data_IF_681171539377
#
_entry.id   IF_681171539377
#
_cell.length_a   1.000
_cell.length_b   1.000
_cell.length_c   1.000
_cell.angle_alpha   90.00
_cell.angle_beta   90.00
_cell.angle_gamma   90.00
#
_symmetry.space_group_name_H-M   'P 1'
#
loop_
_entity.id
_entity.type
_entity.pdbx_description
1 polymer ?
#
# COMPACT_ATOMS: atom_id res chain seq x y z
N UNK A 1 -10.15 6.81 15.42
CA UNK A 1 -11.10 8.14 16.41
C UNK A 1 -11.32 8.37 14.30
N UNK A 2 -9.99 8.66 13.67
CA UNK A 2 -10.59 9.68 12.74
C UNK A 2 -11.65 9.03 11.55
N UNK A 3 -11.43 7.65 11.44
CA UNK A 3 -12.66 6.80 10.57
C UNK A 3 -14.13 7.10 10.82
N UNK A 4 -13.94 7.07 12.47
CA UNK A 4 -15.54 7.32 12.84
C UNK A 4 -16.11 8.34 12.64
N UNK A 5 -15.23 9.67 13.18
CA UNK A 5 -15.39 11.01 13.25
C UNK A 5 -16.01 11.47 10.89
N UNK A 6 -14.91 10.79 10.15
CA UNK A 6 -14.62 10.83 8.86
C UNK A 6 -16.45 10.25 8.58
N UNK A 7 -16.83 8.96 8.99
CA UNK A 7 -18.16 8.00 8.25
C UNK A 7 -19.48 9.08 8.79
N UNK A 8 -19.37 10.00 9.75
CA UNK A 8 -20.27 10.81 10.10
C UNK A 8 -20.58 11.83 9.54
N UNK A 9 -19.81 12.76 8.62
CA UNK A 9 -19.71 13.70 7.78
C UNK A 9 -19.79 13.58 6.75
N UNK A 10 -18.69 12.26 6.08
CA UNK A 10 -19.08 11.87 4.41
C UNK A 10 -19.96 11.85 4.15
N UNK A 11 -20.26 12.26 2.28
CA UNK A 11 -21.45 11.87 1.67
C UNK A 11 -21.34 10.34 1.36
N UNK A 12 -22.48 9.70 1.13
CA UNK A 12 -22.75 8.36 0.31
C UNK A 12 -21.82 8.34 -0.78
N UNK A 13 -21.16 6.76 -0.52
CA UNK A 13 -20.45 6.52 -1.69
C UNK A 13 -19.04 7.13 -1.80
N UNK A 14 -18.37 7.44 -0.29
CA UNK A 14 -17.51 7.59 -0.32
C UNK A 14 -16.29 6.68 -0.23
N UNK A 15 -15.14 6.89 -0.38
CA UNK A 15 -13.83 5.83 -0.74
C UNK A 15 -12.50 6.52 0.15
N UNK A 16 -12.45 5.44 1.22
CA UNK A 16 -11.27 5.25 1.82
C UNK A 16 -10.06 4.60 1.52
N UNK A 17 -8.93 5.37 1.19
CA UNK A 17 -7.65 4.46 0.67
C UNK A 17 -6.69 4.56 1.41
N UNK A 18 -6.12 3.46 2.15
CA UNK A 18 -5.30 3.24 3.14
C UNK A 18 -3.73 2.62 2.13
N UNK A 19 -2.79 2.96 2.94
CA UNK A 19 -1.70 2.56 2.26
C UNK A 19 -0.95 1.78 3.10
N UNK A 20 -0.49 0.80 2.89
CA UNK A 20 0.43 -0.15 3.90
C UNK A 20 1.76 -0.26 2.80
N UNK A 21 1.97 -1.49 2.85
CA UNK A 21 3.43 -1.43 1.71
C UNK A 21 3.54 -3.04 1.45
N UNK A 22 4.52 -3.00 0.87
CA UNK A 22 5.22 -4.75 0.11
C UNK A 22 5.66 -4.81 1.76
N UNK A 23 6.08 -4.89 2.63
CA UNK A 23 6.48 -5.10 4.04
C UNK A 23 5.71 -5.09 4.75
N UNK A 24 4.32 -4.70 4.66
CA UNK A 24 3.20 -5.27 5.22
C UNK A 24 2.29 -6.61 4.92
N UNK A 25 2.82 -6.85 3.67
CA UNK A 25 2.87 -8.55 3.04
C UNK A 25 3.52 -9.14 3.29
N UNK A 26 5.08 -9.18 2.95
CA UNK A 26 5.72 -10.11 3.13
C UNK A 26 6.83 -9.44 4.22
N UNK A 27 8.08 -10.31 4.58
CA UNK A 27 9.02 -9.65 5.23
C UNK A 27 10.09 -8.80 4.28
N UNK A 28 10.57 -8.12 5.05
CA UNK A 28 11.52 -6.89 4.57
C UNK A 28 12.89 -7.92 3.94
N UNK A 29 12.91 -7.31 2.88
CA UNK A 29 14.17 -8.37 1.80
C UNK A 29 15.48 -7.78 2.79
N UNK A 30 16.12 -8.15 3.89
CA UNK A 30 16.88 -7.60 4.81
C UNK A 30 18.61 -7.30 3.89
N UNK A 31 18.47 -8.19 3.41
CA UNK A 31 19.80 -8.72 2.42
C UNK A 31 20.11 -7.18 1.26
N UNK A 32 19.15 -6.67 1.00
CA UNK A 32 19.41 -5.62 0.16
C UNK A 32 19.49 -4.34 0.84
N UNK A 33 19.66 -4.12 1.95
CA UNK A 33 20.19 -3.00 2.75
C UNK A 33 21.82 -3.30 3.01
N UNK A 34 22.36 -1.51 3.42
CA UNK A 34 23.82 -1.85 3.72
C UNK A 34 23.89 -2.67 5.14
N UNK A 35 25.01 -3.53 4.94
CA UNK A 35 24.96 -4.17 5.93
C UNK A 35 25.62 -3.60 7.69
N UNK A 36 24.63 -3.77 8.37
CA UNK A 36 24.39 -3.49 9.54
C UNK A 36 22.98 -2.94 9.76
N UNK A 37 22.49 -2.30 8.75
CA UNK A 37 21.36 -1.89 8.64
C UNK A 37 20.51 -3.27 8.72
N UNK A 38 19.33 -2.87 9.73
CA UNK A 38 17.77 -3.37 9.93
C UNK A 38 16.77 -2.47 9.67
N UNK A 39 15.39 -2.99 8.81
CA UNK A 39 14.05 -2.38 8.82
C UNK A 39 13.86 -1.99 10.08
N UNK A 40 13.23 -1.18 11.07
CA UNK A 40 12.67 -1.59 11.64
C UNK A 40 11.37 -1.88 12.22
N UNK A 41 11.05 -2.66 12.68
CA UNK A 41 10.11 -3.94 13.14
C UNK A 41 8.86 -3.54 12.93
N UNK A 42 8.46 -2.48 14.15
CA UNK A 42 7.09 -1.24 13.81
C UNK A 42 6.92 -0.50 12.48
N UNK A 43 7.64 -0.72 11.50
CA UNK A 43 7.05 -0.34 10.64
C UNK A 43 6.31 -1.65 9.39
N UNK A 44 6.65 -2.99 9.89
CA UNK A 44 5.94 -4.15 9.49
C UNK A 44 5.13 -4.36 10.05
N UNK A 45 4.63 -4.09 11.42
CA UNK A 45 4.00 -4.12 12.58
C UNK A 45 2.76 -3.65 11.72
N UNK A 46 3.23 -2.39 11.74
CA UNK A 46 2.18 -1.01 11.37
C UNK A 46 1.59 -1.53 10.07
N UNK A 47 2.32 -1.62 8.92
CA UNK A 47 1.70 -1.55 7.91
C UNK A 47 1.11 -2.97 7.47
N UNK A 48 1.37 -4.31 8.02
CA UNK A 48 0.54 -5.26 7.75
C UNK A 48 -0.90 -4.89 8.95
N UNK A 49 -0.70 -4.15 9.79
CA UNK A 49 -2.37 -3.70 10.84
C UNK A 49 -2.84 -2.75 9.84
N UNK A 50 -2.45 -1.83 8.93
CA UNK A 50 -3.31 -1.14 7.75
C UNK A 50 -4.61 -2.38 7.30
N UNK A 51 -3.98 -3.28 6.56
CA UNK A 51 -4.33 -4.34 6.21
C UNK A 51 -5.82 -4.86 6.64
N UNK A 52 -5.12 -5.43 8.37
CA UNK A 52 -6.55 -6.07 8.94
C UNK A 52 -7.53 -4.78 9.42
N UNK A 53 -6.79 -3.43 9.45
CA UNK A 53 -7.85 -2.78 9.65
C UNK A 53 -8.75 -1.76 8.03
N UNK A 54 -7.78 -2.01 7.16
CA UNK A 54 -8.95 -2.07 5.68
C UNK A 54 -9.95 -2.78 5.75
N UNK A 55 -9.60 -4.04 5.84
CA UNK A 55 -11.08 -5.03 6.51
C UNK A 55 -11.72 -4.93 6.84
N UNK A 56 -11.29 -4.62 8.24
CA UNK A 56 -12.73 -4.49 9.46
C UNK A 56 -13.46 -3.45 8.98
N UNK A 57 -13.18 -2.26 8.80
CA UNK A 57 -13.64 -0.88 8.14
C UNK A 57 -14.09 -1.00 6.82
N UNK A 58 -13.84 -1.72 5.77
CA UNK A 58 -14.69 -2.07 4.71
C UNK A 58 -15.68 -3.03 5.06
N UNK A 59 -15.90 -3.81 6.21
CA UNK A 59 -17.40 -4.25 6.22
C UNK A 59 -17.86 -3.65 7.97
N UNK A 60 -17.80 -2.56 7.94
CA UNK A 60 -18.00 -2.18 9.29
C UNK A 60 -18.40 -0.78 8.63
N UNK A 61 -18.19 0.18 7.41
CA UNK A 61 -18.88 1.00 7.40
C UNK A 61 -19.30 0.81 5.53
N UNK A 62 -19.78 -0.54 5.22
CA UNK A 62 -20.37 -0.69 3.92
C UNK A 62 -21.77 -0.22 4.29
N UNK A 63 -23.03 -0.48 3.29
CA UNK A 63 -22.45 0.07 1.77
C UNK A 63 -21.97 1.98 1.93
N UNK A 64 -22.11 2.15 2.55
CA UNK A 64 -22.17 4.04 2.58
C UNK A 64 -20.91 4.30 2.36
N UNK A 65 -20.00 3.87 2.44
CA UNK A 65 -17.88 3.74 2.22
C UNK A 65 -17.40 2.77 1.61
N UNK A 66 -16.71 2.89 0.65
CA UNK A 66 -15.67 1.82 0.33
C UNK A 66 -14.72 2.11 0.95
N UNK A 67 -13.43 0.83 1.36
CA UNK A 67 -12.71 1.07 1.63
C UNK A 67 -11.47 -0.08 1.32
N UNK A 68 -10.43 0.57 1.05
CA UNK A 68 -10.03 -0.49 0.28
C UNK A 68 -8.03 -0.01 0.85
N UNK A 69 -7.10 -0.31 -0.09
CA UNK A 69 -6.04 -0.35 0.46
C UNK A 69 -4.95 -0.80 -0.54
N UNK A 70 -3.87 0.58 -0.72
CA UNK A 70 -2.84 0.03 -1.65
C UNK A 70 -1.35 -0.60 -0.97
N UNK A 71 -1.23 -1.23 -1.65
CA UNK A 71 0.43 -2.13 -1.66
C UNK A 71 0.70 -1.51 -2.43
N UNK A 72 1.86 -0.19 -2.09
CA UNK A 72 3.03 0.02 -3.17
C UNK A 72 4.35 -0.27 -3.15
N UNK A 73 5.02 -0.77 -3.98
CA UNK A 73 6.01 -0.91 -4.03
C UNK A 73 7.14 -0.16 -3.85
N UNK A 74 8.46 -0.25 -3.96
CA UNK A 74 9.71 1.32 -3.40
C UNK A 74 9.47 2.24 -4.37
N UNK A 75 9.01 3.14 -4.04
CA UNK A 75 9.14 4.46 -4.82
C UNK A 75 10.46 4.95 -5.09
N UNK A 76 10.94 5.36 -6.02
CA UNK A 76 12.60 5.48 -6.17
C UNK A 76 12.68 6.99 -5.55
N UNK A 77 13.18 7.87 -4.62
CA UNK A 77 13.75 8.88 -4.10
C UNK A 77 15.04 8.64 -3.74
N UNK A 78 15.62 9.35 -2.81
CA UNK A 78 17.06 9.69 -2.30
C UNK A 78 17.66 8.43 -1.59
N UNK A 79 17.27 7.54 -2.17
CA UNK A 79 17.73 6.13 -1.69
C UNK A 79 19.65 5.95 -2.72
N UNK A 80 20.53 5.02 -1.91
CA UNK A 80 21.62 5.05 -2.28
C UNK A 80 21.61 4.54 -3.57
N UNK A 81 22.65 4.29 -5.05
CA UNK A 81 22.73 3.32 -5.88
C UNK A 81 22.74 2.26 -5.45
N UNK A 82 23.22 1.36 -4.78
CA UNK A 82 23.79 0.65 -4.08
C UNK A 82 22.15 -0.35 -3.56
N UNK A 83 21.36 0.48 -2.60
CA UNK A 83 20.08 0.29 -2.86
C UNK A 83 18.97 0.22 -3.89
N UNK A 84 18.65 0.55 -5.11
CA UNK A 84 18.57 0.73 -6.00
C UNK A 84 18.92 -0.13 -7.36
N UNK A 85 19.72 -0.24 -6.97
CA UNK A 85 20.75 -1.56 -8.08
C UNK A 85 20.03 -2.97 -7.16
N UNK A 86 19.75 -3.15 -5.94
CA UNK A 86 20.16 -4.30 -5.44
C UNK A 86 18.04 -4.42 -5.40
N UNK A 87 17.27 -3.27 -5.01
CA UNK A 87 16.17 -3.26 -5.22
C UNK A 87 15.63 -3.58 -6.55
N UNK A 88 15.45 -3.37 -7.61
CA UNK A 88 15.65 -3.64 -9.36
C UNK A 88 16.20 -5.23 -9.26
N UNK A 89 16.93 -5.91 -9.04
CA UNK A 89 17.40 -7.12 -8.89
C UNK A 89 16.27 -8.23 -8.54
N UNK A 90 15.44 -7.44 -7.54
CA UNK A 90 14.32 -8.21 -6.72
C UNK A 90 13.08 -7.86 -7.61
N UNK A 91 13.01 -7.28 -8.09
CA UNK A 91 11.83 -6.56 -9.01
C UNK A 91 11.59 -7.18 -10.61
N UNK A 92 10.45 -7.93 -10.90
CA UNK A 92 10.22 -8.54 -12.46
C UNK A 92 10.22 -7.00 -13.14
N UNK A 93 10.05 -6.33 -12.68
CA UNK A 93 10.03 -5.02 -13.79
C UNK A 93 11.16 -4.59 -13.82
N UNK A 94 12.45 -4.73 -13.27
CA UNK A 94 13.94 -4.61 -13.22
C UNK A 94 14.05 -3.10 -12.37
N UNK A 95 12.91 -2.23 -11.79
CA UNK A 95 13.58 -1.01 -11.37
C UNK A 95 12.57 -0.82 -9.82
N UNK A 96 12.92 0.34 -9.41
CA UNK A 96 11.59 0.92 -8.61
C UNK A 96 10.81 1.44 -9.26
N UNK A 97 9.48 2.27 -8.49
CA UNK A 97 8.13 2.62 -9.19
C UNK A 97 8.66 3.86 -9.11
N UNK A 98 8.13 5.04 -9.98
CA UNK A 98 8.18 6.36 -10.17
C UNK A 98 6.93 6.71 -9.32
N UNK A 99 7.14 7.73 -8.84
CA UNK A 99 5.98 8.14 -7.82
C UNK A 99 4.52 8.45 -8.56
N UNK A 100 4.41 8.99 -10.01
CA UNK A 100 3.59 9.50 -10.75
C UNK A 100 2.77 7.47 -11.08
N UNK A 101 3.21 6.83 -11.40
CA UNK A 101 2.86 5.48 -11.35
C UNK A 101 1.73 4.67 -10.46
N UNK A 102 1.57 5.42 -8.60
CA UNK A 102 0.47 5.00 -8.23
C UNK A 102 -0.62 5.93 -8.55
N UNK A 103 -0.63 6.66 -9.53
CA UNK A 103 -1.86 7.95 -9.61
C UNK A 103 -2.75 7.37 -10.21
N UNK A 104 -2.69 5.79 -10.83
CA UNK A 104 -3.76 5.25 -11.94
C UNK A 104 -4.47 4.69 -10.88
N UNK A 105 -4.30 3.95 -9.67
CA UNK A 105 -4.63 3.33 -9.11
C UNK A 105 -5.41 3.76 -7.82
N UNK A 106 -5.02 5.31 -7.31
CA UNK A 106 -5.34 5.84 -6.70
C UNK A 106 -6.85 6.52 -7.22
N UNK A 107 -7.01 7.03 -8.59
CA UNK A 107 -7.84 7.70 -9.65
C UNK A 107 -8.73 6.66 -9.25
N UNK A 108 -8.99 5.24 -9.86
CA UNK A 108 -9.44 4.19 -10.26
C UNK A 108 -10.29 3.96 -8.63
N UNK A 109 -9.51 4.17 -7.42
CA UNK A 109 -10.21 3.83 -5.98
C UNK A 109 -10.90 5.30 -5.77
N UNK A 110 -10.50 6.26 -6.49
CA UNK A 110 -11.67 7.19 -6.00
C UNK A 110 -12.83 7.40 -6.60
N UNK A 111 -12.99 6.76 -8.25
CA UNK A 111 -14.10 7.20 -9.03
C UNK A 111 -15.28 5.98 -8.89
N UNK A 112 -16.76 5.97 -9.17
CA UNK A 112 -17.41 5.31 -9.45
C UNK A 112 -17.14 3.62 -10.07
N UNK A 113 -15.98 4.06 -10.59
CA UNK A 113 -15.23 2.62 -11.81
C UNK A 113 -15.44 1.76 -10.31
N UNK A 114 -14.83 1.85 -9.23
CA UNK A 114 -14.38 1.09 -8.30
C UNK A 114 -15.76 0.78 -7.69
N UNK A 115 -17.25 1.27 -7.30
CA UNK A 115 -18.22 1.34 -7.04
C UNK A 115 -18.64 -0.05 -6.04
N UNK A 116 -18.09 -1.10 -6.37
CA UNK A 116 -18.19 -2.36 -6.21
C UNK A 116 -16.73 -3.07 -5.67
N UNK A 117 -16.26 -2.37 -5.52
CA UNK A 117 -14.40 -2.65 -4.62
C UNK A 117 -14.45 -2.00 -3.51
N UNK A 118 -14.58 -3.04 -2.60
CA UNK A 118 -14.54 -2.61 -1.17
C UNK A 118 -13.47 -3.93 -0.22
N UNK A 119 -12.52 -3.64 0.76
CA UNK A 119 -11.97 -4.26 1.50
C UNK A 119 -10.95 -5.36 0.37
N UNK A 120 -10.50 -4.97 -0.56
CA UNK A 120 -9.69 -5.21 -1.26
C UNK A 120 -8.07 -4.20 -0.90
N UNK A 121 -6.42 -5.37 -1.30
CA UNK A 121 -5.35 -5.18 -0.60
C UNK A 121 -5.30 -5.19 -1.77
N UNK A 122 -4.77 -3.97 -3.09
CA UNK A 122 -4.20 -3.48 -4.35
C UNK A 122 -2.53 -3.69 -4.29
N UNK A 123 -2.20 -4.50 -4.92
CA UNK A 123 -0.51 -4.34 -5.26
C UNK A 123 -0.31 -3.46 -6.34
N UNK A 124 0.75 -2.81 -5.92
CA UNK A 124 1.57 -2.14 -6.89
C UNK A 124 3.07 -2.05 -7.13
N UNK A 125 3.66 -3.15 -7.60
CA UNK A 125 4.63 -3.27 -6.76
C UNK A 125 5.83 -3.91 -7.86
N UNK A 126 5.25 -3.47 -9.22
CA UNK A 126 5.95 -4.07 -10.04
C UNK A 126 6.57 -5.57 -10.18
N UNK A 127 5.95 -6.19 -9.37
CA UNK A 127 6.10 -7.63 -9.43
C UNK A 127 6.95 -8.10 -8.00
N UNK A 128 7.39 -7.18 -7.25
CA UNK A 128 8.17 -7.62 -5.67
C UNK A 128 7.26 -8.60 -4.92
N UNK A 129 6.06 -8.80 -4.95
CA UNK A 129 5.35 -9.67 -4.26
C UNK A 129 4.66 -11.18 -5.05
N UNK A 130 5.28 -11.11 -6.24
CA UNK A 130 5.03 -12.37 -6.85
C UNK A 130 5.66 -13.60 -6.64
N UNK A 131 6.90 -13.55 -6.29
CA UNK A 131 7.66 -14.60 -5.80
C UNK A 131 8.42 -14.68 -4.41
#
# INVERSE_FOLDING_TARGET
>A
MVYREFARVCNDNASIINFSSTNGVNSPKHFIYKEGFAKHIGYTITKSGVIGMTKYLATYLAPKIRVNAIVPGGIQNSQSNDFKKNYSKMTPMARMMNDEEIIGIILYLCSDISSYTTGSILTVDGGWTAW
#
